data_IF_488515383764
#
_entry.id   IF_488515383764
#
_cell.length_a   1.000
_cell.length_b   1.000
_cell.length_c   1.000
_cell.angle_alpha   90.00
_cell.angle_beta   90.00
_cell.angle_gamma   90.00
#
_symmetry.space_group_name_H-M   'P 1'
#
loop_
_entity.id
_entity.type
_entity.pdbx_description
1 polymer ?
#
# COMPACT_ATOMS: atom_id res chain seq x y z
N UNK A 1 3.59 29.62 -0.78
CA UNK A 1 4.61 28.61 -1.10
C UNK A 1 3.89 27.37 0.20
N UNK A 2 4.17 26.40 -0.58
CA UNK A 2 3.48 25.34 0.92
C UNK A 2 4.41 24.75 2.00
N UNK A 3 4.28 25.24 3.40
CA UNK A 3 5.21 24.90 3.73
C UNK A 3 5.03 22.91 4.54
N UNK A 4 6.78 22.52 4.27
CA UNK A 4 6.95 21.24 4.46
C UNK A 4 6.17 20.73 5.69
N UNK A 5 5.41 19.44 5.81
CA UNK A 5 4.36 18.96 7.02
C UNK A 5 5.92 18.28 7.84
N UNK A 6 5.19 18.57 9.29
CA UNK A 6 5.87 18.30 10.64
C UNK A 6 5.94 16.61 10.59
N UNK A 7 7.13 15.85 10.84
CA UNK A 7 6.92 14.73 11.40
C UNK A 7 6.23 13.65 12.01
N UNK A 8 5.10 14.77 13.30
CA UNK A 8 4.30 14.35 13.76
C UNK A 8 2.95 14.14 12.74
N UNK A 9 2.87 15.56 11.64
CA UNK A 9 1.60 15.57 10.84
C UNK A 9 1.25 14.02 9.85
N UNK A 10 2.94 13.79 9.14
CA UNK A 10 3.30 12.38 8.70
C UNK A 10 2.74 11.35 9.28
N UNK A 11 3.16 11.52 10.13
CA UNK A 11 3.05 9.94 11.40
C UNK A 11 1.64 9.53 11.15
N UNK A 12 0.94 10.70 11.77
CA UNK A 12 -0.67 10.26 12.42
C UNK A 12 -1.15 10.26 11.08
N UNK A 13 -1.10 11.39 9.90
CA UNK A 13 -1.52 10.78 8.23
C UNK A 13 -1.44 9.34 8.29
N UNK A 14 -0.20 8.57 8.18
CA UNK A 14 0.05 7.24 7.56
C UNK A 14 -0.76 6.48 8.65
N UNK A 15 -0.57 7.05 10.10
CA UNK A 15 -1.44 5.76 10.74
C UNK A 15 -2.84 5.83 10.70
N UNK A 16 -3.70 6.76 10.89
CA UNK A 16 -4.48 6.86 10.04
C UNK A 16 -5.02 6.57 8.85
N UNK A 17 -4.33 6.42 8.05
CA UNK A 17 -4.68 5.72 6.90
C UNK A 17 -4.65 4.05 6.73
N UNK A 18 -3.47 3.61 7.42
CA UNK A 18 -3.58 2.34 7.87
C UNK A 18 -4.92 1.87 8.76
N UNK A 19 -5.23 2.75 9.58
CA UNK A 19 -6.81 2.33 10.32
C UNK A 19 -7.45 2.55 9.64
N UNK A 20 -7.94 3.65 8.75
CA UNK A 20 -8.95 3.77 7.64
C UNK A 20 -9.03 2.86 6.54
N UNK A 21 -8.08 1.97 6.54
CA UNK A 21 -7.85 0.96 5.38
C UNK A 21 -8.39 -0.41 6.15
N UNK A 22 -8.05 -1.01 7.75
CA UNK A 22 -8.79 -1.74 8.40
C UNK A 22 -10.44 -1.43 8.48
N UNK A 23 -10.64 -0.30 8.53
CA UNK A 23 -12.44 0.43 8.80
C UNK A 23 -12.89 -0.45 7.40
N UNK A 24 -12.24 -0.50 6.24
CA UNK A 24 -13.02 -0.72 5.13
C UNK A 24 -13.22 -2.25 4.81
N UNK A 25 -13.95 -2.67 4.29
CA UNK A 25 -14.66 -3.91 3.87
C UNK A 25 -13.76 -3.94 2.60
N UNK A 26 -12.63 -5.45 2.38
CA UNK A 26 -11.83 -5.50 1.50
C UNK A 26 -11.50 -6.99 1.56
N UNK A 27 -12.45 -7.21 0.08
CA UNK A 27 -12.78 -8.73 0.20
C UNK A 27 -11.37 -9.57 -0.05
N UNK A 28 -11.53 -10.88 1.02
CA UNK A 28 -9.71 -11.27 0.87
C UNK A 28 -9.06 -10.80 1.51
N UNK A 29 -9.24 -9.83 2.23
CA UNK A 29 -7.76 -9.16 2.97
C UNK A 29 -8.07 -9.03 4.75
N UNK A 30 -7.43 -8.72 5.58
CA UNK A 30 -7.83 -8.61 6.64
C UNK A 30 -8.65 -6.82 6.87
N UNK A 31 -9.47 -7.78 7.65
CA UNK A 31 -10.70 -5.99 7.92
C UNK A 31 -11.52 -6.13 8.95
N UNK A 32 -12.04 -5.33 10.03
CA UNK A 32 -12.88 -5.22 10.89
C UNK A 32 -13.77 -5.98 10.60
N UNK A 33 -14.80 -6.84 9.93
CA UNK A 33 -16.03 -7.12 9.69
C UNK A 33 -15.99 -8.49 9.66
N UNK A 34 -14.60 -9.28 8.98
CA UNK A 34 -14.02 -10.42 8.95
C UNK A 34 -14.11 -10.93 10.46
N UNK A 35 -13.73 -12.60 10.33
CA UNK A 35 -13.25 -13.41 11.62
C UNK A 35 -11.75 -13.08 11.15
N UNK A 36 -10.91 -13.16 11.96
CA UNK A 36 -9.30 -12.85 11.98
C UNK A 36 -8.81 -14.32 11.24
N UNK A 37 -8.08 -13.74 9.98
CA UNK A 37 -7.20 -15.06 9.55
C UNK A 37 -6.47 -15.76 9.80
N UNK A 38 -6.19 -16.97 9.53
CA UNK A 38 -5.09 -17.99 10.49
C UNK A 38 -3.78 -17.11 10.29
N UNK A 39 -3.56 -16.80 11.15
CA UNK A 39 -1.86 -16.22 11.72
C UNK A 39 -1.90 -14.46 11.76
N UNK A 40 -2.78 -13.96 11.40
CA UNK A 40 -3.08 -12.30 11.25
C UNK A 40 -3.78 -11.63 12.06
N UNK A 41 -4.40 -11.21 12.64
CA UNK A 41 -5.38 -10.55 13.42
C UNK A 41 -5.43 -8.43 13.08
N UNK A 42 -6.49 -8.44 13.32
CA UNK A 42 -6.75 -6.56 13.35
C UNK A 42 -5.74 -6.37 14.01
N UNK A 43 -5.17 -6.54 15.40
CA UNK A 43 -4.64 -6.18 16.65
C UNK A 43 -3.51 -6.30 16.00
N UNK A 44 -2.89 -7.07 15.17
CA UNK A 44 -1.45 -7.08 14.68
C UNK A 44 -1.15 -5.99 13.50
N UNK A 45 -2.40 -5.35 12.88
CA UNK A 45 -2.43 -4.53 11.93
C UNK A 45 -2.26 -2.76 12.74
N UNK A 46 -3.35 -3.26 13.72
CA UNK A 46 -2.61 -1.58 14.32
C UNK A 46 -1.62 -1.30 15.41
N UNK A 47 -1.52 -2.58 15.74
CA UNK A 47 -0.14 -3.20 16.34
C UNK A 47 1.44 -1.87 15.42
N UNK A 48 1.07 -2.60 13.92
CA UNK A 48 1.65 -2.71 13.10
C UNK A 48 1.71 -1.18 12.63
N UNK A 49 0.82 -0.37 12.54
CA UNK A 49 0.43 0.74 12.12
C UNK A 49 1.16 1.64 13.58
N UNK A 50 0.77 1.80 14.32
CA UNK A 50 1.09 2.39 15.20
C UNK A 50 2.56 2.34 15.49
N UNK A 51 3.50 1.32 15.24
CA UNK A 51 4.84 1.52 15.68
C UNK A 51 5.91 1.54 14.50
N UNK A 52 5.43 1.32 13.37
CA UNK A 52 5.89 1.99 12.08
C UNK A 52 5.62 3.51 11.59
N UNK A 53 4.62 3.79 11.98
CA UNK A 53 4.59 5.72 11.94
C UNK A 53 5.88 6.36 12.53
N UNK A 54 5.88 6.44 13.38
CA UNK A 54 7.13 7.32 13.82
C UNK A 54 8.39 7.16 13.04
N UNK A 55 8.44 5.65 12.73
CA UNK A 55 9.99 5.37 12.06
C UNK A 55 10.21 5.95 10.70
N UNK A 56 8.31 5.93 10.24
CA UNK A 56 8.85 6.35 8.56
C UNK A 56 8.86 7.68 8.59
N UNK A 57 8.31 8.88 9.47
CA UNK A 57 8.13 10.07 9.20
C UNK A 57 9.33 11.20 10.07
N UNK A 58 10.32 9.53 10.49
CA UNK A 58 11.43 10.25 11.63
C UNK A 58 12.25 11.14 10.30
N UNK A 59 12.80 12.50 11.23
CA UNK A 59 13.63 13.39 10.11
C UNK A 59 14.48 12.58 9.72
N UNK A 60 15.42 13.16 8.58
CA UNK A 60 16.66 13.31 7.83
C UNK A 60 16.88 11.89 8.24
N UNK A 61 15.76 11.02 7.39
CA UNK A 61 16.54 9.68 7.02
C UNK A 61 15.95 9.68 5.23
N UNK A 62 16.96 8.81 5.38
CA UNK A 62 16.58 8.39 3.62
C UNK A 62 15.56 7.30 3.59
N UNK A 63 15.09 7.28 1.98
CA UNK A 63 13.51 6.08 1.74
C UNK A 63 14.13 4.84 2.25
N UNK A 64 14.88 4.24 1.90
CA UNK A 64 15.78 3.05 2.37
C UNK A 64 16.04 3.24 3.84
N UNK A 65 15.93 3.81 4.62
CA UNK A 65 16.58 3.90 6.01
C UNK A 65 14.78 3.55 6.66
N UNK A 66 13.50 4.53 6.30
CA UNK A 66 12.73 5.13 6.54
C UNK A 66 11.42 3.13 6.94
N UNK A 67 12.02 2.54 5.54
CA UNK A 67 11.42 1.38 4.99
C UNK A 67 12.28 0.43 5.88
N UNK A 68 13.35 0.11 6.17
CA UNK A 68 13.95 -0.34 7.22
C UNK A 68 13.44 -0.45 8.88
N UNK A 69 13.61 0.74 8.83
CA UNK A 69 13.36 1.16 10.49
C UNK A 69 11.68 0.89 10.81
N UNK A 70 10.91 1.08 9.72
CA UNK A 70 9.13 0.50 9.76
C UNK A 70 9.33 -0.82 9.98
N UNK A 71 9.94 -1.21 9.06
CA UNK A 71 9.41 -2.77 9.04
C UNK A 71 10.66 -3.91 10.32
N UNK A 72 11.53 -3.11 10.83
CA UNK A 72 12.00 -3.69 11.60
C UNK A 72 11.29 -3.68 13.47
N UNK A 73 10.73 -2.32 13.42
CA UNK A 73 9.33 -1.90 14.32
C UNK A 73 8.50 -2.63 14.48
N UNK A 74 7.70 -2.83 13.14
CA UNK A 74 6.56 -3.93 13.14
C UNK A 74 7.08 -5.32 13.49
N UNK A 75 8.16 -5.28 12.56
CA UNK A 75 8.46 -7.32 13.68
C UNK A 75 9.10 -7.65 15.11
N UNK A 76 9.23 -6.38 15.40
CA UNK A 76 9.73 -6.82 16.56
C UNK A 76 8.32 -6.43 17.85
N UNK A 77 7.13 -6.16 16.93
CA UNK A 77 6.53 -5.51 17.96
C UNK A 77 5.06 -6.81 17.89
N UNK A 78 5.52 -7.81 16.28
CA UNK A 78 3.95 -8.59 16.10
C UNK A 78 4.59 -9.61 15.55
N UNK A 79 5.88 -9.82 15.79
CA UNK A 79 6.78 -11.22 15.54
C UNK A 79 6.61 -11.48 13.80
N UNK A 80 5.55 -10.99 13.06
CA UNK A 80 5.27 -11.28 11.29
C UNK A 80 5.27 -9.93 10.77
N UNK A 81 5.11 -10.65 9.06
CA UNK A 81 5.47 -9.29 7.94
C UNK A 81 3.97 -8.71 8.19
N UNK A 82 3.44 -7.67 8.33
CA UNK A 82 1.77 -7.42 8.09
C UNK A 82 1.71 -6.36 7.30
N UNK A 83 2.46 -5.31 7.07
CA UNK A 83 3.04 -4.18 6.15
C UNK A 83 4.16 -4.06 5.39
N UNK A 84 4.49 -4.85 5.04
CA UNK A 84 5.92 -4.21 3.79
C UNK A 84 5.89 -3.77 2.68
N UNK A 85 4.41 -3.93 2.15
CA UNK A 85 4.21 -3.35 1.03
C UNK A 85 3.52 -1.66 1.11
N UNK A 86 2.76 -1.74 2.10
CA UNK A 86 2.38 -0.37 2.16
C UNK A 86 3.62 0.37 3.09
N UNK A 87 4.77 0.13 3.80
CA UNK A 87 6.33 0.75 4.06
C UNK A 87 6.58 1.15 2.99
N UNK A 88 6.89 -0.05 1.56
CA UNK A 88 8.09 0.30 0.80
C UNK A 88 6.80 1.60 -0.40
N UNK A 89 5.60 1.82 -0.46
CA UNK A 89 4.85 2.70 -1.06
C UNK A 89 4.73 3.95 -0.18
N UNK A 90 4.65 3.58 1.20
CA UNK A 90 4.62 4.62 1.94
C UNK A 90 5.49 5.42 1.97
N UNK A 91 7.20 5.01 2.25
CA UNK A 91 8.44 5.80 2.65
C UNK A 91 8.80 6.86 1.49
N UNK A 92 9.01 7.22 0.42
CA UNK A 92 9.02 8.11 -0.95
C UNK A 92 7.50 8.95 -0.79
N UNK A 93 6.59 8.53 -0.34
CA UNK A 93 5.20 9.41 -0.42
C UNK A 93 5.93 10.42 1.23
N UNK A 94 5.98 10.16 2.06
CA UNK A 94 6.71 10.83 3.07
C UNK A 94 8.00 11.14 3.20
N UNK A 95 9.18 11.37 2.84
CA UNK A 95 10.14 11.81 1.89
C UNK A 95 9.85 13.13 1.45
N UNK A 96 8.75 13.10 0.08
CA UNK A 96 8.11 13.68 -0.64
C UNK A 96 7.52 14.81 0.52
N UNK A 97 7.04 14.62 1.33
CA UNK A 97 5.69 15.29 1.63
C UNK A 97 6.68 16.42 3.54
N UNK A 98 7.76 15.31 3.53
CA UNK A 98 8.65 16.33 4.52
C UNK A 98 9.84 17.03 4.32
N UNK A 99 9.81 17.08 2.55
CA UNK A 99 10.81 18.28 1.68
C UNK A 99 9.92 19.42 1.68
N UNK A 100 11.27 20.43 1.85
CA UNK A 100 10.59 21.96 1.52
C UNK A 100 10.82 22.32 0.38
N UNK A 101 11.63 21.40 -0.95
CA UNK A 101 11.08 21.59 -2.24
C UNK A 101 9.59 22.04 -2.87
N UNK A 102 10.24 23.40 -3.41
CA UNK A 102 8.80 23.67 -3.84
C UNK A 102 8.14 22.87 -4.74
N UNK A 103 6.55 23.06 -5.48
CA UNK A 103 6.03 21.88 -5.89
C UNK A 103 4.50 20.75 -5.24
N UNK A 104 3.89 20.42 -5.73
CA UNK A 104 3.25 19.53 -5.01
C UNK A 104 3.40 18.29 -4.53
N UNK A 105 2.68 17.34 -3.86
CA UNK A 105 3.38 15.87 -3.40
C UNK A 105 4.07 15.40 -5.14
N UNK A 106 3.04 15.00 -5.61
CA UNK A 106 3.84 14.12 -7.04
C UNK A 106 5.19 14.66 -7.34
N UNK A 107 5.31 15.69 -7.28
CA UNK A 107 6.40 16.37 -8.29
C UNK A 107 7.64 16.38 -7.08
N UNK A 108 7.42 16.31 -6.01
CA UNK A 108 8.38 16.36 -5.05
C UNK A 108 8.63 15.08 -5.23
N UNK A 109 7.77 13.87 -4.95
CA UNK A 109 7.79 12.61 -4.89
C UNK A 109 8.29 11.92 -6.01
N UNK A 110 8.49 12.65 -7.00
CA UNK A 110 9.58 12.24 -8.63
C UNK A 110 10.71 12.47 -8.58
N UNK A 111 11.12 13.95 -7.78
CA UNK A 111 12.29 13.74 -7.38
C UNK A 111 13.20 13.05 -6.51
N UNK A 112 12.02 12.53 -5.64
CA UNK A 112 12.51 11.58 -4.23
C UNK A 112 12.95 10.57 -5.03
N UNK A 113 12.14 9.72 -6.12
CA UNK A 113 12.51 8.88 -6.75
C UNK A 113 13.71 8.35 -7.75
N UNK A 114 14.08 9.56 -8.37
CA UNK A 114 14.95 9.66 -9.41
C UNK A 114 16.27 10.01 -8.00
N UNK A 115 16.12 10.72 -6.94
CA UNK A 115 17.32 10.61 -6.17
C UNK A 115 17.81 9.33 -5.45
N UNK A 116 16.66 8.52 -5.67
CA UNK A 116 17.41 6.90 -4.97
C UNK A 116 18.63 6.65 -4.84
N UNK A 117 18.93 5.96 -3.98
CA UNK A 117 20.30 5.57 -3.96
C UNK A 117 20.82 4.09 -3.43
N UNK A 118 22.04 3.79 -4.16
CA UNK A 118 22.29 2.43 -3.83
C UNK A 118 22.61 1.76 -2.18
N UNK A 119 22.64 2.73 -1.38
CA UNK A 119 22.35 2.96 0.34
C UNK A 119 21.11 2.68 0.12
N UNK A 120 19.69 3.68 -0.18
CA UNK A 120 18.48 2.81 -0.42
C UNK A 120 18.58 1.75 -0.59
N UNK A 121 18.82 1.26 -1.45
CA UNK A 121 18.84 -0.74 -1.96
C UNK A 121 19.00 -1.51 -1.14
N UNK A 122 20.43 -0.85 -0.39
CA UNK A 122 20.71 -1.81 0.73
C UNK A 122 20.07 -1.68 2.08
N UNK A 123 19.48 -0.94 2.38
CA UNK A 123 18.61 -0.60 3.32
C UNK A 123 17.25 -1.28 3.60
N UNK A 124 16.46 -0.95 2.34
CA UNK A 124 15.49 -1.86 1.48
C UNK A 124 15.28 -3.57 1.48
N UNK A 125 16.76 -3.74 0.97
CA UNK A 125 17.01 -5.12 0.70
C UNK A 125 16.93 -6.17 1.91
N UNK A 126 17.91 -5.37 3.48
CA UNK A 126 17.99 -5.81 4.62
C UNK A 126 16.36 -6.38 5.24
N UNK A 127 15.64 -4.97 4.82
CA UNK A 127 14.07 -4.75 5.13
C UNK A 127 13.42 -6.12 4.60
N UNK A 128 13.25 -6.08 3.45
CA UNK A 128 12.80 -7.19 2.68
C UNK A 128 13.70 -8.70 3.15
N UNK A 129 14.72 -8.83 3.22
CA UNK A 129 15.04 -9.84 4.02
C UNK A 129 14.44 -10.19 5.61
N UNK A 130 14.42 -9.51 6.41
CA UNK A 130 14.24 -9.12 7.55
C UNK A 130 12.41 -9.53 7.73
N UNK A 131 11.87 -8.91 6.37
CA UNK A 131 10.32 -9.60 6.30
C UNK A 131 9.77 -10.50 5.89
N UNK A 132 10.91 -11.50 5.73
CA UNK A 132 10.64 -12.66 4.85
C UNK A 132 9.12 -13.29 4.29
N UNK A 133 8.94 -12.27 3.09
CA UNK A 133 7.44 -11.93 2.26
C UNK A 133 7.38 -13.74 1.49
N UNK A 134 6.25 -13.98 1.61
CA UNK A 134 5.74 -15.41 1.53
C UNK A 134 5.99 -15.18 -0.39
N UNK A 135 6.64 -16.40 -1.01
CA UNK A 135 6.36 -16.28 -2.25
C UNK A 135 6.97 -15.44 -3.38
N UNK A 136 8.49 -15.02 -2.60
CA UNK A 136 9.38 -14.17 -3.26
C UNK A 136 10.05 -14.66 -4.30
N UNK A 137 10.79 -16.08 -4.01
CA UNK A 137 11.17 -16.65 -4.80
C UNK A 137 12.80 -16.14 -4.87
N UNK A 138 13.73 -16.59 -6.24
CA UNK A 138 15.01 -16.28 -6.63
C UNK A 138 14.70 -15.02 -8.07
N UNK A 139 15.19 -14.10 -7.85
CA UNK A 139 15.27 -13.14 -9.38
C UNK A 139 16.84 -13.14 -9.83
N UNK A 140 16.33 -13.38 -11.15
CA UNK A 140 17.46 -13.50 -12.55
C UNK A 140 18.67 -12.38 -12.00
N UNK A 141 18.25 -11.10 -11.55
CA UNK A 141 18.77 -10.04 -12.03
C UNK A 141 19.01 -9.39 -10.01
N UNK A 142 19.86 -8.67 -9.77
CA UNK A 142 18.99 -7.70 -8.35
C UNK A 142 18.64 -8.14 -7.24
N UNK A 143 19.25 -9.65 -6.84
CA UNK A 143 17.93 -10.25 -6.11
C UNK A 143 18.60 -9.77 -4.47
N UNK A 144 17.28 -9.95 -4.33
CA UNK A 144 17.38 -9.41 -2.66
C UNK A 144 18.18 -10.30 -1.67
N UNK A 145 18.66 -11.27 -1.55
CA UNK A 145 19.18 -12.41 -0.99
C UNK A 145 20.93 -11.96 -1.16
N UNK A 146 21.37 -11.06 -2.09
CA UNK A 146 22.87 -10.26 -2.62
C UNK A 146 23.06 -8.86 -1.52
N UNK A 147 23.95 -8.59 -2.30
CA UNK A 147 24.12 -6.84 -1.80
C UNK A 147 23.85 -6.14 -3.43
N UNK A 148 22.98 -5.38 -2.98
CA UNK A 148 22.79 -4.44 -4.10
C UNK A 148 24.05 -3.93 -4.96
N UNK A 149 24.37 -3.74 -5.79
CA UNK A 149 24.68 -2.49 -6.66
C UNK A 149 24.23 -1.68 -7.13
N UNK A 150 23.13 -1.21 -7.60
CA UNK A 150 22.27 -0.60 -8.32
C UNK A 150 21.40 0.26 -6.97
N UNK A 151 20.77 1.56 -7.85
CA UNK A 151 20.45 2.42 -6.96
C UNK A 151 18.97 1.35 -6.75
N UNK A 152 18.65 1.89 -5.80
CA UNK A 152 16.63 1.19 -5.62
C UNK A 152 15.84 1.45 -6.78
N UNK A 153 16.12 2.71 -7.37
CA UNK A 153 15.13 2.73 -8.37
C UNK A 153 15.19 1.55 -9.33
N UNK A 154 16.59 1.39 -9.90
CA UNK A 154 17.48 0.43 -10.72
C UNK A 154 16.83 -1.12 -10.32
N UNK A 155 16.89 -1.14 -9.10
CA UNK A 155 16.30 -2.43 -8.51
C UNK A 155 14.68 -2.64 -8.30
N UNK A 156 14.50 -1.85 -8.25
CA UNK A 156 12.76 -1.95 -8.65
C UNK A 156 12.62 -1.63 -10.17
N UNK A 157 12.90 -1.23 -11.50
CA UNK A 157 12.87 -1.18 -12.11
C UNK A 157 12.99 -2.77 -12.90
N UNK A 158 14.44 -3.40 -12.27
CA UNK A 158 14.62 -4.85 -12.39
C UNK A 158 12.88 -5.59 -12.17
N UNK A 159 12.62 -5.44 -10.95
CA UNK A 159 11.27 -5.88 -10.66
C UNK A 159 9.61 -5.54 -11.13
N UNK A 160 9.65 -4.49 -11.73
CA UNK A 160 8.56 -4.14 -12.34
C UNK A 160 7.12 -5.01 -13.32
N UNK A 161 8.10 -5.58 -13.98
CA UNK A 161 7.12 -6.74 -14.33
C UNK A 161 6.82 -8.16 -14.00
N UNK A 162 7.02 -8.25 -12.54
CA UNK A 162 6.18 -8.78 -11.69
C UNK A 162 5.63 -8.43 -10.13
N UNK A 163 6.30 -7.17 -10.42
CA UNK A 163 5.71 -6.56 -8.88
C UNK A 163 4.97 -5.53 -8.78
N UNK A 164 3.83 -4.60 -8.69
CA UNK A 164 3.71 -3.93 -8.39
C UNK A 164 4.14 -2.82 -7.80
N UNK A 165 3.89 -3.02 -6.53
CA UNK A 165 5.19 -1.83 -6.00
C UNK A 165 5.88 -1.41 -6.94
N UNK A 166 6.59 -2.45 -7.50
CA UNK A 166 7.97 -2.01 -7.96
C UNK A 166 7.74 -1.13 -9.04
N UNK A 167 6.45 -1.23 -9.92
CA UNK A 167 6.26 -0.81 -11.00
C UNK A 167 5.56 0.91 -10.91
N UNK A 168 5.08 0.81 -9.90
CA UNK A 168 4.79 2.33 -9.15
C UNK A 168 6.14 2.88 -8.75
N UNK A 169 7.37 2.29 -8.27
CA UNK A 169 8.59 3.82 -8.21
C UNK A 169 9.29 4.00 -9.88
N UNK A 170 8.51 3.17 -10.78
CA UNK A 170 9.67 3.24 -12.01
C UNK A 170 8.22 4.12 -12.68
N UNK A 171 7.02 3.98 -12.30
CA UNK A 171 5.95 5.08 -13.18
C UNK A 171 5.62 6.11 -12.55
N UNK A 172 6.42 6.69 -11.63
CA UNK A 172 5.70 7.70 -10.83
C UNK A 172 4.96 7.87 -10.16
N UNK A 173 4.31 7.03 -9.25
CA UNK A 173 3.27 6.41 -8.73
C UNK A 173 1.55 6.37 -9.11
N UNK A 174 2.00 6.99 -10.41
CA UNK A 174 0.36 6.74 -11.42
C UNK A 174 -0.92 5.87 -10.45
N UNK A 175 -0.41 4.72 -10.08
CA UNK A 175 -1.65 3.97 -9.86
C UNK A 175 -2.38 4.60 -8.69
N UNK A 176 -1.40 5.09 -7.87
CA UNK A 176 -1.75 6.09 -6.50
C UNK A 176 -2.65 7.41 -7.12
N UNK A 177 -1.67 8.02 -8.18
CA UNK A 177 -2.04 9.22 -8.03
C UNK A 177 -3.54 9.71 -8.82
N UNK A 178 -3.35 8.62 -9.90
CA UNK A 178 -3.90 8.75 -11.21
C UNK A 178 -5.45 7.87 -10.99
N UNK A 179 -5.19 6.77 -10.33
CA UNK A 179 -6.87 5.70 -9.85
C UNK A 179 -6.87 6.04 -9.16
N UNK A 180 -6.22 5.40 -8.14
CA UNK A 180 -6.35 5.37 -6.50
C UNK A 180 -7.30 6.97 -6.02
N UNK A 181 -6.50 8.21 -6.24
CA UNK A 181 -6.91 9.38 -5.58
C UNK A 181 -7.86 10.10 -6.32
N UNK A 182 -8.10 9.55 -7.62
CA UNK A 182 -9.39 9.80 -8.57
C UNK A 182 -10.90 9.34 -7.96
N UNK A 183 -10.72 7.82 -8.04
CA UNK A 183 -11.72 7.04 -6.98
C UNK A 183 -11.80 7.24 -5.86
N UNK A 184 -11.05 7.69 -5.04
CA UNK A 184 -10.97 8.30 -3.55
C UNK A 184 -11.83 9.34 -3.48
N UNK A 185 -11.43 10.38 -3.94
CA UNK A 185 -12.47 11.48 -4.36
C UNK A 185 -13.78 11.60 -4.84
N UNK A 186 -13.93 10.25 -5.67
CA UNK A 186 -15.11 10.02 -6.47
C UNK A 186 -16.45 9.63 -5.52
N UNK A 187 -15.69 8.59 -4.76
CA UNK A 187 -16.13 7.43 -3.62
C UNK A 187 -16.46 8.28 -2.08
N UNK A 188 -16.02 9.63 -2.10
CA UNK A 188 -16.28 10.43 -0.75
C UNK A 188 -17.21 11.61 -1.11
N UNK A 189 -17.22 12.00 -2.63
CA UNK A 189 -18.09 12.38 -2.41
C UNK A 189 -20.00 12.19 -3.17
N UNK A 190 -19.49 10.76 -3.06
CA UNK A 190 -21.24 10.20 -3.63
C UNK A 190 -21.53 9.55 -2.00
N UNK A 191 -20.50 9.20 -0.99
CA UNK A 191 -20.81 8.21 0.40
C UNK A 191 -20.53 9.32 1.72
N UNK A 192 -19.65 10.39 1.61
CA UNK A 192 -18.92 11.02 2.93
C UNK A 192 -18.74 10.11 4.06
N UNK A 193 -18.46 8.98 3.52
CA UNK A 193 -17.43 7.56 4.00
C UNK A 193 -16.42 7.55 3.99
N UNK A 194 -15.14 7.95 4.65
CA UNK A 194 -13.79 6.92 4.74
C UNK A 194 -13.70 5.66 4.13
N UNK A 195 -14.44 5.15 4.96
CA UNK A 195 -14.25 3.15 5.10
C UNK A 195 -15.25 2.98 3.58
N UNK A 196 -16.32 3.04 3.37
CA UNK A 196 -16.64 3.18 2.14
C UNK A 196 -15.60 3.61 0.96
N UNK A 197 -15.20 4.77 0.64
CA UNK A 197 -14.31 5.71 0.05
C UNK A 197 -12.99 4.53 -0.09
N UNK A 198 -12.70 3.67 0.86
CA UNK A 198 -11.39 2.88 0.92
C UNK A 198 -11.50 1.85 0.12
N UNK A 199 -12.92 0.88 0.74
CA UNK A 199 -13.75 -0.07 0.13
C UNK A 199 -13.39 0.27 -1.16
N UNK A 200 -14.36 1.21 -1.88
CA UNK A 200 -14.17 1.81 -3.76
C UNK A 200 -13.04 1.80 -4.10
N UNK A 201 -11.67 2.08 -3.32
CA UNK A 201 -10.36 2.04 -4.02
C UNK A 201 -9.87 0.91 -4.08
N UNK A 202 -10.02 0.00 -2.89
CA UNK A 202 -9.40 -1.31 -3.11
C UNK A 202 -9.98 -2.22 -4.09
N UNK A 203 -11.48 -2.09 -4.31
CA UNK A 203 -12.47 -2.58 -5.39
C UNK A 203 -11.48 -2.22 -6.51
N UNK A 204 -11.51 -1.44 -7.04
CA UNK A 204 -11.27 -0.04 -8.44
C UNK A 204 -9.46 -0.85 -8.52
N UNK A 205 -9.04 -0.92 -7.34
CA UNK A 205 -7.37 -1.61 -7.81
C UNK A 205 -7.70 -3.28 -8.14
N UNK A 206 -8.07 -3.70 -7.49
CA UNK A 206 -8.14 -5.71 -7.50
C UNK A 206 -9.33 -5.62 -8.83
N UNK A 207 -10.20 -4.88 -9.60
CA UNK A 207 -10.36 -4.86 -10.91
C UNK A 207 -9.76 -4.32 -12.18
N UNK A 208 -9.04 -2.97 -11.37
CA UNK A 208 -7.81 -2.96 -12.64
C UNK A 208 -6.74 -3.45 -12.72
N UNK A 209 -6.18 -4.30 -11.97
CA UNK A 209 -4.61 -4.66 -11.78
C UNK A 209 -4.61 -5.91 -11.28
N UNK A 210 -3.70 -7.27 -11.57
CA UNK A 210 -4.20 -8.32 -11.26
C UNK A 210 -3.20 -8.15 -10.19
N UNK A 211 -3.88 -8.82 -9.18
CA UNK A 211 -3.01 -8.51 -7.56
C UNK A 211 -1.24 -9.66 -7.92
N UNK A 212 -0.28 -8.26 -7.64
CA UNK A 212 1.02 -9.40 -7.78
C UNK A 212 1.22 -10.11 -6.80
N UNK A 213 0.81 -9.96 -5.29
CA UNK A 213 0.62 -10.96 -4.08
C UNK A 213 0.02 -12.42 -4.77
N UNK A 214 -1.25 -12.11 -5.29
CA UNK A 214 -1.91 -14.01 -5.97
C UNK A 214 -0.96 -14.01 -6.61
N UNK A 215 -0.38 -13.64 -7.77
CA UNK A 215 0.52 -14.06 -8.84
C UNK A 215 1.57 -14.83 -8.27
N UNK A 216 2.09 -14.30 -7.64
CA UNK A 216 3.53 -14.60 -6.96
C UNK A 216 2.92 -16.11 -6.33
N UNK A 217 2.28 -15.97 -5.53
CA UNK A 217 1.85 -17.39 -4.46
C UNK A 217 1.00 -18.15 -5.27
N UNK A 218 0.08 -17.97 -6.37
CA UNK A 218 -0.93 -19.12 -6.84
C UNK A 218 -0.52 -19.19 -8.57
N UNK A 219 0.30 -18.18 -9.12
CA UNK A 219 0.37 -17.62 -10.35
C UNK A 219 -0.49 -16.54 -11.16
N UNK A 220 -0.04 -16.14 -12.18
CA UNK A 220 -1.01 -15.11 -12.60
C UNK A 220 -2.10 -15.58 -13.09
N UNK A 221 -2.17 -16.81 -13.31
CA UNK A 221 -3.52 -16.84 -13.99
C UNK A 221 -5.30 -16.73 -12.92
N UNK A 222 -4.51 -17.28 -11.71
CA UNK A 222 -5.66 -17.01 -10.27
C UNK A 222 -5.66 -15.62 -10.52
N UNK A 223 -4.32 -14.79 -10.57
CA UNK A 223 -4.26 -12.84 -10.25
C UNK A 223 -5.47 -12.75 -11.35
N UNK A 224 -5.54 -13.13 -12.86
CA UNK A 224 -6.21 -12.59 -13.83
C UNK A 224 -7.72 -13.34 -13.15
N UNK A 225 -8.09 -14.32 -12.12
CA UNK A 225 -9.51 -14.77 -12.44
C UNK A 225 -9.89 -13.59 -11.28
N UNK A 226 -9.47 -13.39 -10.52
CA UNK A 226 -9.54 -13.35 -9.45
C UNK A 226 -9.81 -11.33 -9.58
N UNK A 227 -9.11 -10.62 -10.55
CA UNK A 227 -9.64 -9.49 -11.25
C UNK A 227 -10.65 -9.67 -12.18
N UNK A 228 -11.30 -10.75 -12.54
CA UNK A 228 -12.53 -10.63 -13.40
C UNK A 228 -13.28 -10.63 -12.60
N UNK A 229 -13.14 -11.48 -11.31
CA UNK A 229 -14.52 -11.92 -10.38
C UNK A 229 -14.96 -10.13 -10.13
N UNK A 230 -13.51 -9.37 -9.33
CA UNK A 230 -13.54 -8.13 -8.61
C UNK A 230 -14.04 -6.83 -9.83
N UNK A 231 -14.03 -7.05 -11.15
CA UNK A 231 -14.92 -6.46 -12.05
C UNK A 231 -16.04 -6.50 -11.90
N UNK A 232 -16.43 -8.25 -11.86
CA UNK A 232 -18.57 -8.55 -11.63
C UNK A 232 -18.68 -8.14 -10.84
N UNK A 233 -18.27 -7.85 -9.79
CA UNK A 233 -18.54 -7.18 -8.51
C UNK A 233 -18.34 -5.58 -8.05
N UNK A 234 -17.90 -4.66 -9.06
CA UNK A 234 -17.64 -3.53 -9.15
C UNK A 234 -18.80 -2.92 -10.07
N UNK A 235 -18.80 -3.66 -11.40
CA UNK A 235 -20.11 -3.30 -11.96
C UNK A 235 -21.15 -3.61 -11.32
N UNK A 236 -21.39 -4.51 -10.35
CA UNK A 236 -22.82 -5.03 -9.37
C UNK A 236 -23.20 -4.14 -8.80
N UNK A 237 -22.00 -3.06 -7.54
CA UNK A 237 -22.28 -2.27 -6.68
C UNK A 237 -22.49 -0.95 -7.09
N UNK A 238 -22.45 -0.26 -8.18
CA UNK A 238 -22.20 1.13 -9.19
C UNK A 238 -24.00 0.85 -9.65
N UNK A 239 -24.57 -0.53 -9.76
CA UNK A 239 -26.47 -0.58 -9.64
C UNK A 239 -26.91 -0.46 -8.34
N UNK A 240 -26.24 -0.99 -7.33
CA UNK A 240 -26.98 -1.30 -6.06
C UNK A 240 -27.15 0.64 -5.38
N UNK A 241 -28.46 1.02 -5.17
CA UNK A 241 -28.97 1.50 -4.27
C UNK A 241 -29.01 1.64 -3.02
N UNK A 242 -28.64 0.26 -2.09
CA UNK A 242 -29.03 0.27 -0.89
C UNK A 242 -27.58 -0.55 -0.26
N UNK A 243 -26.57 -0.07 0.91
CA UNK A 243 -25.64 0.04 1.22
C UNK A 243 -25.78 -1.55 1.74
N UNK A 244 -26.37 -2.34 2.39
CA UNK A 244 -26.56 -3.44 3.05
C UNK A 244 -26.53 -4.55 1.61
N UNK A 245 -27.05 -3.86 0.48
CA UNK A 245 -26.95 -4.83 -0.37
C UNK A 245 -25.30 -4.93 -0.99
N UNK A 246 -24.33 -3.92 -0.96
CA UNK A 246 -23.54 -3.75 -1.61
C UNK A 246 -22.78 -4.75 -0.22
N UNK A 247 -22.88 -4.34 0.93
CA UNK A 247 -21.73 -5.15 2.12
C UNK A 247 -22.60 -5.82 1.88
N UNK A 248 -23.89 -7.06 1.45
CA UNK A 248 -23.93 -8.40 1.16
C UNK A 248 -22.94 -9.27 0.34
N UNK A 249 -22.75 -8.50 -1.06
CA UNK A 249 -22.01 -8.58 -1.78
C UNK A 249 -20.83 -8.75 -1.75
N UNK A 250 -20.31 -7.72 -1.11
CA UNK A 250 -18.70 -7.75 -0.81
C UNK A 250 -18.50 -9.08 0.35
N UNK A 251 -19.15 -8.90 1.23
CA UNK A 251 -18.99 -10.14 2.07
C UNK A 251 -18.78 -11.89 1.55
N UNK A 252 -20.10 -11.97 0.82
CA UNK A 252 -20.13 -13.32 -0.25
C UNK A 252 -18.93 -13.18 -0.72
N UNK A 253 -17.69 -11.85 -1.34
CA UNK A 253 -16.53 -11.90 -2.44
C UNK A 253 -15.72 -12.19 -1.73
N UNK A 254 -15.50 -11.86 -0.34
CA UNK A 254 -14.86 -11.97 0.30
C UNK A 254 -14.99 -13.22 1.24
N UNK A 255 -15.84 -14.15 1.31
CA UNK A 255 -15.48 -15.56 1.46
C UNK A 255 -15.39 -16.33 0.97
N UNK A 256 -15.70 -16.05 -0.47
CA UNK A 256 -15.47 -16.84 -1.75
C UNK A 256 -13.33 -16.95 -1.43
N UNK A 257 -12.86 -15.43 -1.68
CA UNK A 257 -11.60 -15.70 -1.74
C UNK A 257 -10.73 -16.48 -0.27
N UNK A 258 -11.31 -16.12 0.77
CA UNK A 258 -10.54 -16.55 1.77
C UNK A 258 -10.51 -18.03 2.06
N UNK A 259 -12.30 -18.64 1.60
CA UNK A 259 -11.93 -20.03 1.65
C UNK A 259 -11.17 -20.70 0.50
N UNK A 260 -10.82 -19.79 -0.43
CA UNK A 260 -9.24 -20.40 -2.05
C UNK A 260 -8.20 -19.89 -1.07
N UNK A 261 -7.98 -18.90 -0.02
CA UNK A 261 -7.16 -18.69 0.74
C UNK A 261 -6.02 -17.78 -0.10
N UNK A 262 -6.61 -16.51 -0.86
CA UNK A 262 -6.55 -15.87 -1.87
C UNK A 262 -6.54 -14.56 -1.25
N UNK A 263 -5.38 -14.04 -0.82
CA UNK A 263 -5.33 -12.58 -0.44
C UNK A 263 -4.80 -11.11 -1.33
N UNK A 264 -5.30 -10.33 -1.64
CA UNK A 264 -5.26 -9.74 -2.57
C UNK A 264 -4.35 -8.38 -1.98
N UNK A 265 -3.30 -8.62 -1.42
CA UNK A 265 -1.81 -7.95 -0.58
C UNK A 265 -1.95 -7.00 -1.10
N UNK A 266 -1.63 -6.84 -2.72
CA UNK A 266 -0.96 -5.90 -3.15
C UNK A 266 -2.26 -4.22 -3.20
N UNK A 267 -3.31 -5.16 -3.39
CA UNK A 267 -4.21 -3.86 -3.59
C UNK A 267 -4.76 -3.00 -2.46
N UNK A 268 -4.82 -4.11 -1.26
CA UNK A 268 -4.30 -3.71 0.14
C UNK A 268 -3.00 -2.48 0.33
N UNK A 269 -2.37 -2.72 -0.15
CA UNK A 269 -0.71 -1.76 -0.21
C UNK A 269 -1.45 -0.88 -0.74
N UNK A 270 -1.44 -0.58 -1.96
CA UNK A 270 -2.03 0.80 -2.61
C UNK A 270 -3.23 1.59 -2.36
N UNK A 271 -4.09 0.54 -1.23
CA UNK A 271 -4.91 1.22 -0.36
C UNK A 271 -4.51 2.20 0.04
N UNK A 272 -3.65 1.50 1.34
CA UNK A 272 -2.86 2.70 2.20
C UNK A 272 -2.43 3.50 1.49
N UNK A 273 -1.27 3.27 0.92
CA UNK A 273 -0.69 4.51 -0.02
C UNK A 273 -1.38 5.29 -0.69
N UNK A 274 -2.93 5.09 -1.51
CA UNK A 274 -3.57 6.23 -1.59
C UNK A 274 -4.36 7.00 -0.52
N UNK A 275 -4.86 6.02 0.73
CA UNK A 275 -5.28 6.91 1.75
C UNK A 275 -4.36 7.91 2.50
N UNK A 276 -3.12 7.03 2.86
CA UNK A 276 -1.72 8.60 2.71
C UNK A 276 -1.37 9.50 1.77
N UNK A 277 -1.57 9.76 0.66
CA UNK A 277 -1.45 10.48 -0.46
C UNK A 277 -2.33 11.40 -0.34
N UNK A 278 -3.65 10.91 -0.29
CA UNK A 278 -5.16 12.07 0.30
C UNK A 278 -4.67 12.97 1.16
N UNK A 279 -3.94 12.15 2.12
CA UNK A 279 -4.01 12.97 4.00
C UNK A 279 -3.12 13.70 3.95
N UNK A 280 -2.04 13.61 2.80
CA UNK A 280 -0.89 14.54 2.40
C UNK A 280 -0.94 15.78 1.98
N UNK A 281 -1.85 15.43 0.74
CA UNK A 281 -2.33 16.68 -0.11
C UNK A 281 -3.24 17.44 0.44
N UNK A 282 -4.67 16.95 1.85
CA UNK A 282 -5.43 17.75 2.02
C UNK A 282 -4.72 18.80 3.50
N UNK A 283 -3.41 17.94 4.53
CA UNK A 283 -2.77 18.34 5.06
C UNK A 283 -1.82 19.88 4.42
N UNK A 284 -1.67 19.69 3.38
CA UNK A 284 -0.92 20.96 2.66
C UNK A 284 -1.75 22.01 2.21
N UNK A 285 -2.77 21.66 1.89
CA UNK A 285 -3.81 22.95 1.14
C UNK A 285 -4.46 23.41 2.21
N UNK A 286 -4.40 22.97 3.68
CA UNK A 286 -5.01 23.70 4.69
C UNK A 286 -3.70 24.59 5.29
N UNK A 287 -2.73 23.80 5.48
CA UNK A 287 -1.70 24.72 5.66
C UNK A 287 -1.54 26.27 4.65
#
# INVERSE_FOLDING_TARGET
MTRPLTAEQVARAFHDACLAELDALKPGNVHRFGVDDVGMSVADFETSARVAAPALAAPGHSVGARIRRSVEATIDAVGHNTNLGIVLLSAPLASAALDDAAGDLRGRLAKVLAGLSVGDARETYAAIRYAKPGGLGEARAHDVGGEPDVTLLEAMEAAEGRDRIAWNYTHDFTDIFDLGLKRFKQAMAESNSRPSAATSVYLSFLASIPDTLIARKFGMAQALEVQQEAKAVEARLDNRANEQARNRDLMAFDQSLKARGLNPGTSADLTVATLFAASLQALEIGC
#
